data_IF_237383081292
#
_entry.id   IF_237383081292
#
_cell.length_a   1.000
_cell.length_b   1.000
_cell.length_c   1.000
_cell.angle_alpha   90.00
_cell.angle_beta   90.00
_cell.angle_gamma   90.00
#
_symmetry.space_group_name_H-M   'P 1'
#
loop_
_entity.id
_entity.type
_entity.pdbx_description
1 polymer ?
#
# COMPACT_ATOMS: atom_id res chain seq x y z
N UNK A 1 29.59 17.87 -71.31
CA UNK A 1 28.52 18.22 -72.17
C UNK A 1 26.85 18.07 -71.13
N UNK A 2 27.03 19.02 -70.60
CA UNK A 2 26.39 20.41 -70.45
C UNK A 2 25.27 20.28 -71.11
N UNK A 3 24.12 21.31 -70.14
CA UNK A 3 22.96 21.43 -70.14
C UNK A 3 21.64 20.44 -69.71
N UNK A 4 21.24 20.30 -69.34
CA UNK A 4 19.55 21.70 -69.63
C UNK A 4 19.01 21.64 -68.11
N UNK A 5 18.45 22.75 -67.80
CA UNK A 5 18.29 23.83 -66.53
C UNK A 5 16.87 23.94 -67.04
N UNK A 6 15.97 23.28 -66.17
CA UNK A 6 14.38 23.68 -65.92
C UNK A 6 14.39 24.01 -64.02
N UNK A 7 14.95 25.32 -64.13
CA UNK A 7 14.74 25.82 -62.90
C UNK A 7 13.64 26.57 -62.86
N UNK A 8 12.49 25.75 -62.24
CA UNK A 8 11.00 26.49 -61.63
C UNK A 8 11.57 26.96 -60.32
N UNK A 9 12.35 27.75 -59.92
CA UNK A 9 12.13 28.26 -58.57
C UNK A 9 11.00 29.07 -58.70
N UNK A 10 9.86 28.96 -57.94
CA UNK A 10 9.28 29.19 -57.11
C UNK A 10 9.45 30.72 -56.53
N UNK A 11 8.86 31.53 -57.37
CA UNK A 11 9.23 33.34 -56.89
C UNK A 11 8.78 33.46 -55.79
N UNK A 12 9.17 33.06 -54.81
CA UNK A 12 9.07 33.70 -53.52
C UNK A 12 8.86 35.28 -53.13
N UNK A 13 7.99 35.41 -53.40
CA UNK A 13 7.09 37.36 -53.66
C UNK A 13 7.78 37.36 -52.25
N UNK A 14 8.98 37.95 -51.65
CA UNK A 14 9.77 39.01 -50.53
C UNK A 14 8.06 39.99 -50.46
N UNK A 15 7.37 40.15 -49.81
CA UNK A 15 6.23 40.54 -49.81
C UNK A 15 6.93 41.80 -48.69
N UNK A 16 7.97 42.76 -49.54
CA UNK A 16 8.67 43.91 -48.92
C UNK A 16 7.03 44.89 -48.73
N UNK A 17 7.33 45.21 -47.66
CA UNK A 17 5.92 46.03 -47.26
C UNK A 17 6.52 47.94 -47.48
N UNK A 18 6.19 48.11 -48.73
CA UNK A 18 6.81 49.57 -49.07
C UNK A 18 6.05 50.78 -48.42
N UNK A 19 4.68 50.32 -47.71
CA UNK A 19 4.25 51.90 -47.29
C UNK A 19 4.88 52.39 -46.07
N UNK A 20 4.96 53.21 -45.74
CA UNK A 20 5.47 54.03 -44.56
C UNK A 20 4.53 53.93 -42.99
N UNK A 21 5.42 53.23 -42.51
CA UNK A 21 5.00 52.99 -40.99
C UNK A 21 4.69 54.00 -39.98
N UNK A 22 3.63 53.88 -39.42
CA UNK A 22 3.26 55.18 -38.54
C UNK A 22 2.75 54.90 -37.21
N UNK A 23 2.69 55.42 -36.33
CA UNK A 23 2.29 55.03 -35.07
C UNK A 23 0.88 55.28 -34.38
N UNK A 24 0.59 56.55 -35.26
CA UNK A 24 -0.18 57.64 -34.83
C UNK A 24 -1.12 57.81 -36.24
N UNK A 25 -2.42 57.18 -35.99
CA UNK A 25 -3.18 57.67 -36.97
C UNK A 25 -3.87 59.48 -37.01
N UNK A 26 -3.74 60.27 -35.93
CA UNK A 26 -4.01 61.26 -35.55
C UNK A 26 -3.07 62.14 -36.32
N UNK A 27 -1.88 62.09 -35.64
CA UNK A 27 -0.59 62.46 -36.72
C UNK A 27 -0.37 62.84 -37.94
N UNK A 28 -0.57 61.91 -38.49
CA UNK A 28 -1.27 61.76 -40.26
C UNK A 28 -2.18 62.54 -40.73
N UNK A 29 -3.08 62.51 -39.59
CA UNK A 29 -4.53 63.58 -40.46
C UNK A 29 -4.08 64.98 -40.01
N UNK A 30 -2.91 65.08 -38.82
CA UNK A 30 -2.49 66.60 -39.25
C UNK A 30 -2.06 66.99 -39.89
N UNK A 31 -0.88 66.11 -40.15
CA UNK A 31 0.29 66.63 -41.46
C UNK A 31 -0.85 66.87 -42.64
N UNK A 32 -2.15 65.89 -43.27
CA UNK A 32 -2.41 65.68 -44.54
C UNK A 32 -3.35 67.05 -43.96
N UNK A 33 -3.71 67.15 -43.40
CA UNK A 33 -4.75 68.79 -43.25
C UNK A 33 -4.08 69.91 -42.88
N UNK A 34 -2.71 70.32 -42.65
CA UNK A 34 -1.43 70.96 -42.74
C UNK A 34 -0.90 71.60 -44.16
N UNK A 35 -0.61 70.10 -45.15
CA UNK A 35 -0.50 69.99 -46.02
C UNK A 35 -1.54 70.49 -47.57
N UNK A 36 -2.56 70.08 -47.13
CA UNK A 36 -4.15 70.24 -47.57
C UNK A 36 -4.18 72.55 -48.17
N UNK A 37 -4.07 72.63 -46.30
CA UNK A 37 -3.78 74.14 -46.48
C UNK A 37 -3.19 74.88 -47.63
N UNK A 38 -2.09 74.28 -47.54
CA UNK A 38 -0.58 74.55 -48.90
C UNK A 38 -1.14 74.39 -50.34
N UNK A 39 -1.72 73.25 -50.32
CA UNK A 39 -2.05 72.83 -51.83
C UNK A 39 -3.11 73.65 -52.45
N UNK A 40 -4.38 74.00 -51.47
CA UNK A 40 -4.95 75.22 -51.79
C UNK A 40 -4.44 76.77 -52.60
N UNK A 41 -3.55 76.83 -51.77
CA UNK A 41 -2.88 77.87 -52.59
C UNK A 41 -2.34 77.75 -54.29
N UNK A 42 -1.77 76.37 -54.50
CA UNK A 42 -1.14 75.90 -55.48
C UNK A 42 -2.00 76.36 -57.02
N UNK A 43 -2.90 76.84 -56.95
CA UNK A 43 -3.82 77.10 -58.14
C UNK A 43 -4.10 79.22 -58.62
N UNK A 44 -3.78 79.80 -57.47
CA UNK A 44 -3.72 81.15 -57.34
C UNK A 44 -2.74 81.66 -58.32
N UNK A 45 -1.87 81.33 -58.80
CA UNK A 45 -0.64 81.79 -59.90
C UNK A 45 -1.37 81.64 -61.44
N UNK A 46 -2.57 81.07 -61.32
CA UNK A 46 -3.04 80.58 -62.97
C UNK A 46 -4.20 81.39 -63.27
N UNK A 47 -3.84 82.61 -64.05
CA UNK A 47 -4.93 83.30 -64.29
C UNK A 47 -5.66 83.51 -65.54
N UNK A 48 -5.61 81.93 -66.25
CA UNK A 48 -6.36 82.11 -67.49
C UNK A 48 -7.17 80.97 -67.78
N UNK A 49 -7.92 80.37 -66.19
CA UNK A 49 -8.86 79.16 -65.58
C UNK A 49 -10.19 80.08 -65.65
N UNK A 50 -11.10 79.41 -65.52
CA UNK A 50 -12.55 79.45 -65.20
C UNK A 50 -12.67 79.20 -63.99
N UNK A 51 -13.23 80.21 -63.03
CA UNK A 51 -13.25 79.91 -61.51
C UNK A 51 -13.75 78.69 -61.18
N UNK A 52 -15.02 78.00 -62.00
CA UNK A 52 -15.62 76.66 -61.56
C UNK A 52 -14.68 75.65 -61.99
N UNK A 53 -13.73 75.54 -63.45
CA UNK A 53 -13.15 74.85 -63.47
C UNK A 53 -12.26 74.65 -62.49
N UNK A 54 -11.44 75.83 -62.09
CA UNK A 54 -10.32 75.88 -60.78
C UNK A 54 -10.77 74.83 -59.73
N UNK A 55 -12.14 75.44 -59.02
CA UNK A 55 -12.55 74.71 -58.05
C UNK A 55 -12.99 73.38 -58.03
N UNK A 56 -13.08 72.41 -59.16
CA UNK A 56 -13.34 71.36 -59.39
C UNK A 56 -12.02 71.07 -59.29
N UNK A 57 -11.12 71.47 -60.22
CA UNK A 57 -9.48 70.56 -60.27
C UNK A 57 -9.05 70.83 -58.86
N UNK A 58 -9.04 71.12 -58.14
CA UNK A 58 -8.67 72.17 -56.63
C UNK A 58 -9.21 70.49 -55.71
N UNK A 59 -10.39 70.46 -56.12
CA UNK A 59 -11.52 69.61 -55.06
C UNK A 59 -10.65 68.11 -55.26
N UNK A 60 -10.64 67.44 -56.63
CA UNK A 60 -9.74 66.46 -56.69
C UNK A 60 -8.66 66.86 -56.67
N UNK A 61 -7.98 67.47 -56.85
CA UNK A 61 -6.19 67.38 -56.23
C UNK A 61 -6.06 67.12 -54.69
N UNK A 62 -6.94 67.79 -53.94
CA UNK A 62 -7.07 67.47 -52.31
C UNK A 62 -7.48 66.15 -52.35
N UNK A 63 -8.77 65.82 -52.92
CA UNK A 63 -8.78 64.21 -52.67
C UNK A 63 -7.86 63.35 -53.13
N UNK A 64 -7.38 63.13 -54.23
CA UNK A 64 -6.24 62.33 -54.72
C UNK A 64 -5.13 62.31 -53.52
N UNK A 65 -4.78 63.41 -53.18
CA UNK A 65 -3.52 63.49 -52.22
C UNK A 65 -4.10 62.80 -51.25
N UNK A 66 -5.16 63.09 -50.44
CA UNK A 66 -5.68 62.58 -49.29
C UNK A 66 -5.66 60.90 -49.32
N UNK A 67 -6.19 60.71 -50.87
CA UNK A 67 -6.46 59.30 -51.05
C UNK A 67 -5.01 58.43 -51.25
N UNK A 68 -3.80 59.17 -51.81
CA UNK A 68 -2.81 58.66 -52.14
C UNK A 68 -1.96 58.37 -50.53
N UNK A 69 -2.24 59.52 -49.97
CA UNK A 69 -1.14 59.35 -48.82
C UNK A 69 -1.88 58.48 -47.69
N UNK A 70 -3.33 57.83 -47.65
CA UNK A 70 -3.99 56.68 -47.08
C UNK A 70 -3.40 55.57 -47.41
N UNK A 71 -3.54 54.81 -48.72
CA UNK A 71 -3.13 54.02 -49.53
C UNK A 71 -1.69 54.08 -49.00
N UNK A 72 -0.47 54.74 -48.85
CA UNK A 72 0.45 54.73 -49.19
C UNK A 72 1.19 54.67 -47.32
N UNK A 73 0.47 54.38 -46.76
CA UNK A 73 0.50 54.63 -45.06
C UNK A 73 -0.15 53.19 -44.03
N UNK A 74 0.54 53.04 -43.13
CA UNK A 74 0.43 51.88 -42.48
C UNK A 74 0.05 52.45 -41.10
N UNK A 75 -0.41 51.95 -40.34
CA UNK A 75 -0.50 52.58 -38.88
C UNK A 75 -0.88 50.87 -38.08
N UNK A 76 0.17 51.23 -37.22
CA UNK A 76 0.96 49.78 -36.42
C UNK A 76 0.96 48.70 -37.45
N UNK A 77 1.09 48.61 -38.08
CA UNK A 77 1.28 47.73 -39.27
C UNK A 77 0.02 47.11 -39.97
N UNK A 78 -1.20 47.96 -40.19
CA UNK A 78 -2.66 48.11 -40.52
C UNK A 78 -2.75 49.00 -41.20
N UNK A 79 -3.31 48.31 -42.81
CA UNK A 79 -3.78 49.72 -43.71
C UNK A 79 -4.81 50.68 -42.97
N UNK A 80 -5.03 51.66 -43.58
CA UNK A 80 -5.62 52.51 -42.98
C UNK A 80 -6.82 52.27 -42.64
N UNK A 81 -7.91 52.09 -43.68
CA UNK A 81 -9.00 52.22 -43.25
C UNK A 81 -9.23 50.55 -41.88
N UNK A 82 -8.37 49.99 -41.63
CA UNK A 82 -8.79 48.76 -40.53
C UNK A 82 -7.91 49.35 -39.25
N UNK A 83 -7.21 50.60 -39.08
CA UNK A 83 -6.36 51.21 -38.16
C UNK A 83 -7.58 51.85 -37.34
N UNK A 84 -7.70 51.71 -35.91
CA UNK A 84 -8.45 52.14 -35.28
C UNK A 84 -8.48 53.85 -34.90
N UNK A 85 -9.52 54.31 -35.10
CA UNK A 85 -9.74 56.05 -34.96
C UNK A 85 -9.57 56.45 -33.45
N UNK A 86 -9.48 57.08 -33.22
CA UNK A 86 -9.16 57.83 -31.56
C UNK A 86 -10.10 58.19 -31.38
N UNK A 87 -11.11 58.75 -31.71
CA UNK A 87 -12.42 59.10 -31.30
C UNK A 87 -13.48 58.10 -31.00
N UNK A 88 -12.84 56.74 -32.11
CA UNK A 88 -13.93 55.20 -31.53
C UNK A 88 -13.35 54.74 -30.68
N UNK A 89 -12.09 55.40 -29.65
CA UNK A 89 -11.43 54.42 -28.81
C UNK A 89 -12.23 54.71 -27.00
N UNK A 90 -12.69 56.02 -27.33
CA UNK A 90 -13.39 56.36 -25.69
C UNK A 90 -14.26 55.53 -25.31
N UNK A 91 -14.34 54.46 -24.86
CA UNK A 91 -14.91 53.43 -24.23
C UNK A 91 -16.26 54.04 -23.00
N UNK A 92 -17.14 54.12 -23.16
CA UNK A 92 -18.23 54.47 -21.81
C UNK A 92 -17.75 54.01 -20.76
N UNK A 93 -17.46 54.90 -20.26
CA UNK A 93 -17.60 55.61 -18.77
C UNK A 93 -16.96 53.80 -18.03
N UNK A 94 -15.67 53.40 -18.00
CA UNK A 94 -15.08 52.62 -17.57
C UNK A 94 -14.32 52.91 -15.99
N UNK A 95 -14.37 54.20 -15.74
CA UNK A 95 -14.17 54.33 -14.43
C UNK A 95 -15.69 54.19 -13.42
N UNK A 96 -16.69 54.51 -13.82
CA UNK A 96 -17.95 53.81 -13.28
C UNK A 96 -17.92 52.03 -12.91
N UNK A 97 -17.53 51.35 -14.48
CA UNK A 97 -17.53 50.18 -13.82
C UNK A 97 -16.81 49.68 -13.35
N UNK A 98 -15.25 50.46 -13.30
CA UNK A 98 -14.72 49.99 -12.27
C UNK A 98 -14.13 49.90 -10.96
N UNK A 99 -15.15 51.17 -10.43
CA UNK A 99 -15.28 51.70 -8.90
C UNK A 99 -16.54 50.50 -8.78
N UNK A 100 -17.77 50.20 -9.61
CA UNK A 100 -18.40 49.17 -9.31
C UNK A 100 -18.23 48.09 -9.05
N UNK A 101 -16.94 47.57 -9.54
CA UNK A 101 -16.25 46.14 -9.63
C UNK A 101 -15.65 45.86 -8.16
N UNK A 102 -14.48 47.26 -7.63
CA UNK A 102 -13.89 47.37 -6.75
C UNK A 102 -14.88 47.34 -5.71
N UNK A 103 -16.48 47.97 -5.32
CA UNK A 103 -16.81 47.97 -4.17
C UNK A 103 -17.96 46.35 -4.01
N UNK A 104 -18.12 45.91 -5.19
CA UNK A 104 -18.32 44.45 -5.16
C UNK A 104 -17.33 43.35 -4.95
N UNK A 105 -16.22 43.38 -5.26
CA UNK A 105 -15.23 42.60 -4.70
C UNK A 105 -14.85 42.82 -3.55
N UNK A 106 -14.99 44.50 -2.88
CA UNK A 106 -14.61 44.52 -1.26
C UNK A 106 -15.97 43.70 -0.55
N UNK A 107 -17.01 44.35 -0.96
CA UNK A 107 -18.12 43.75 -0.47
C UNK A 107 -18.12 42.08 -0.21
N UNK A 108 -17.93 41.41 -1.20
CA UNK A 108 -17.58 40.14 -1.53
C UNK A 108 -16.28 39.54 -0.62
N UNK A 109 -15.22 39.93 -0.79
CA UNK A 109 -14.37 39.70 0.53
C UNK A 109 -14.82 40.15 2.53
N UNK A 110 -15.10 40.89 2.16
CA UNK A 110 -15.72 41.33 3.71
C UNK A 110 -17.31 40.30 4.55
N UNK A 111 -17.92 39.89 3.40
CA UNK A 111 -19.24 39.45 3.91
C UNK A 111 -19.02 37.98 3.54
N UNK A 112 -18.94 37.49 2.83
CA UNK A 112 -18.67 35.59 2.57
C UNK A 112 -18.07 34.97 2.75
N UNK A 113 -16.97 34.96 3.58
CA UNK A 113 -16.05 34.48 4.36
C UNK A 113 -16.59 34.23 5.88
N UNK A 114 -17.53 35.31 6.60
CA UNK A 114 -17.93 35.21 7.57
C UNK A 114 -18.95 34.24 7.42
N UNK A 115 -19.80 34.61 6.14
CA UNK A 115 -21.61 33.52 5.86
C UNK A 115 -21.22 32.18 5.64
N UNK A 116 -19.66 32.24 5.32
CA UNK A 116 -19.71 30.42 4.89
C UNK A 116 -18.50 29.63 5.89
N UNK A 117 -18.27 30.30 7.00
CA UNK A 117 -17.20 29.66 7.97
C UNK A 117 -18.47 28.97 8.52
N UNK A 118 -19.96 29.47 9.35
CA UNK A 118 -20.74 29.11 10.08
C UNK A 118 -21.60 27.50 9.09
N UNK A 119 -21.52 27.35 8.07
CA UNK A 119 -22.01 26.42 7.25
C UNK A 119 -20.37 25.30 7.61
N UNK A 120 -19.57 25.51 7.08
CA UNK A 120 -18.15 25.00 7.47
C UNK A 120 -18.04 23.78 8.62
N UNK A 121 -18.29 24.92 9.69
CA UNK A 121 -18.10 24.54 10.96
C UNK A 121 -19.18 23.81 11.30
N UNK A 122 -20.34 24.05 10.83
CA UNK A 122 -21.72 23.29 11.13
C UNK A 122 -21.34 21.50 10.76
N UNK A 123 -21.10 21.97 9.35
CA UNK A 123 -21.10 20.42 8.18
C UNK A 123 -19.70 19.54 9.59
N UNK A 124 -18.46 20.23 9.57
CA UNK A 124 -17.58 19.13 10.10
C UNK A 124 -17.92 18.94 11.83
N UNK A 125 -18.68 19.66 12.18
CA UNK A 125 -19.40 19.22 13.70
C UNK A 125 -20.06 18.07 13.48
N UNK A 126 -21.12 18.44 12.33
CA UNK A 126 -21.62 16.91 12.08
C UNK A 126 -20.88 15.92 11.17
N UNK A 127 -20.02 15.68 11.25
CA UNK A 127 -19.16 14.86 10.28
C UNK A 127 -18.55 14.47 12.02
N UNK A 128 -18.23 14.96 13.06
CA UNK A 128 -17.56 14.57 14.39
C UNK A 128 -18.58 13.46 14.41
N UNK A 129 -19.52 14.01 14.99
CA UNK A 129 -20.96 13.49 15.40
C UNK A 129 -20.94 12.18 14.57
N UNK A 130 -21.40 12.10 13.44
CA UNK A 130 -20.97 10.62 12.76
C UNK A 130 -19.92 9.73 13.02
N UNK A 131 -18.95 10.48 13.13
CA UNK A 131 -17.63 9.35 13.81
C UNK A 131 -17.71 8.71 15.03
N UNK A 132 -18.09 9.77 15.83
CA UNK A 132 -18.79 9.27 17.04
C UNK A 132 -20.01 8.66 17.41
N UNK A 133 -20.11 7.93 16.52
CA UNK A 133 -21.26 6.53 16.34
C UNK A 133 -20.86 5.65 15.59
N UNK A 134 -19.87 5.49 15.30
CA UNK A 134 -18.88 4.65 13.98
C UNK A 134 -17.86 3.78 15.66
N UNK A 135 -17.32 4.57 16.40
CA UNK A 135 -16.76 4.51 17.51
C UNK A 135 -17.12 3.41 18.42
N UNK A 136 -18.30 3.24 18.74
CA UNK A 136 -19.19 2.59 19.85
C UNK A 136 -20.14 1.61 18.91
N UNK A 137 -19.63 1.20 17.64
CA UNK A 137 -20.48 -0.21 16.78
C UNK A 137 -19.48 -1.22 16.81
N UNK A 138 -18.33 -1.05 17.23
CA UNK A 138 -17.26 -1.76 17.10
C UNK A 138 -16.82 -2.86 18.24
N UNK A 139 -18.03 -3.53 18.64
CA UNK A 139 -17.25 -4.36 20.36
C UNK A 139 -16.88 -5.08 19.09
N UNK A 140 -15.61 -5.50 20.06
CA UNK A 140 -14.35 -6.57 19.07
C UNK A 140 -14.91 -7.91 19.80
N UNK A 141 -15.85 -9.13 19.33
CA UNK A 141 -16.32 -10.14 19.80
C UNK A 141 -15.24 -10.87 20.41
N UNK A 142 -15.18 -10.73 22.06
CA UNK A 142 -14.00 -11.64 22.89
C UNK A 142 -14.26 -13.14 22.35
N UNK A 143 -13.35 -13.67 21.75
CA UNK A 143 -12.63 -15.00 21.18
C UNK A 143 -12.62 -15.63 22.74
N UNK A 144 -13.60 -16.21 23.31
CA UNK A 144 -13.93 -16.89 24.88
C UNK A 144 -12.95 -18.42 23.79
N UNK A 145 -12.07 -19.01 24.98
CA UNK A 145 -11.51 -20.58 24.44
C UNK A 145 -12.28 -21.63 24.73
N UNK A 146 -12.10 -22.67 23.58
CA UNK A 146 -13.39 -23.65 24.19
C UNK A 146 -12.76 -24.40 25.83
N UNK A 147 -14.18 -24.08 26.61
CA UNK A 147 -13.68 -24.95 28.14
C UNK A 147 -13.24 -26.30 27.37
N UNK A 148 -13.44 -27.14 27.24
CA UNK A 148 -13.46 -28.48 26.57
C UNK A 148 -11.81 -28.48 26.32
N UNK A 149 -11.39 -27.76 25.68
CA UNK A 149 -10.03 -27.49 24.58
C UNK A 149 -8.76 -27.05 26.01
N UNK A 150 -9.55 -26.26 27.23
CA UNK A 150 -8.22 -25.57 28.38
C UNK A 150 -8.44 -27.01 28.82
N UNK A 151 -9.35 -27.54 29.37
CA UNK A 151 -9.36 -29.09 30.29
C UNK A 151 -8.38 -29.97 30.01
N UNK A 152 -8.60 -29.87 28.51
CA UNK A 152 -8.15 -31.18 27.77
C UNK A 152 -6.10 -31.11 27.40
N UNK A 153 -6.02 -29.66 27.40
CA UNK A 153 -4.57 -28.85 27.21
C UNK A 153 -3.73 -28.89 28.68
N UNK A 154 -4.70 -28.54 29.69
CA UNK A 154 -4.67 -28.63 31.73
C UNK A 154 -4.06 -29.90 32.02
N UNK A 155 -5.07 -31.20 31.34
CA UNK A 155 -4.59 -32.29 32.13
C UNK A 155 -3.56 -32.65 31.40
N UNK A 156 -3.50 -32.61 30.03
CA UNK A 156 -2.06 -32.86 29.12
C UNK A 156 -0.63 -32.51 29.83
N UNK A 157 -0.83 -31.56 30.04
CA UNK A 157 0.01 -30.85 30.53
C UNK A 157 0.84 -30.93 32.23
N UNK A 158 -0.69 -31.89 32.84
CA UNK A 158 -0.20 -32.13 34.24
C UNK A 158 0.47 -33.91 33.92
N UNK A 159 0.07 -34.79 33.29
CA UNK A 159 0.42 -35.98 33.10
C UNK A 159 1.69 -35.77 32.30
N UNK A 160 2.05 -35.22 31.23
CA UNK A 160 3.02 -35.66 30.09
C UNK A 160 4.33 -35.91 30.89
N UNK A 161 5.18 -34.86 32.05
CA UNK A 161 6.14 -34.62 32.59
C UNK A 161 5.97 -35.78 33.50
N UNK A 162 5.08 -36.40 33.69
CA UNK A 162 5.32 -37.56 35.04
C UNK A 162 5.83 -38.58 33.85
N UNK A 163 4.94 -39.29 32.58
CA UNK A 163 5.20 -40.18 32.15
C UNK A 163 6.50 -39.87 31.23
N UNK A 164 7.21 -38.90 30.80
CA UNK A 164 8.66 -38.36 30.34
C UNK A 164 9.45 -38.85 31.95
N UNK A 165 9.24 -39.11 32.81
CA UNK A 165 10.04 -39.25 33.87
C UNK A 165 10.06 -40.59 34.12
N UNK A 166 8.96 -41.12 33.89
CA UNK A 166 9.21 -43.21 33.84
C UNK A 166 9.58 -43.11 32.57
N UNK A 167 9.47 -42.90 31.15
CA UNK A 167 10.33 -43.56 30.33
C UNK A 167 11.79 -42.84 30.55
N UNK A 168 12.37 -42.19 30.99
CA UNK A 168 13.77 -41.59 31.57
C UNK A 168 14.07 -42.86 32.37
N UNK A 169 13.65 -42.87 33.61
CA UNK A 169 13.57 -44.55 34.77
C UNK A 169 13.90 -45.56 33.95
N UNK A 170 13.02 -46.06 33.39
CA UNK A 170 12.89 -46.89 32.49
C UNK A 170 14.13 -47.70 31.62
N UNK A 171 14.43 -46.49 30.90
CA UNK A 171 15.79 -46.61 29.52
C UNK A 171 17.05 -46.63 31.15
N UNK A 172 16.80 -46.06 32.06
CA UNK A 172 18.11 -46.24 33.30
C UNK A 172 18.00 -47.46 33.67
N UNK A 173 17.00 -48.08 34.26
CA UNK A 173 17.10 -49.15 34.14
C UNK A 173 17.67 -50.45 33.34
N UNK A 174 17.01 -50.44 32.03
CA UNK A 174 17.32 -51.34 31.07
C UNK A 174 18.94 -51.63 30.68
N UNK A 175 19.43 -50.24 31.04
CA UNK A 175 20.95 -49.66 30.53
C UNK A 175 21.66 -50.78 31.80
N UNK A 176 20.73 -50.67 32.90
CA UNK A 176 21.90 -51.56 34.17
C UNK A 176 21.67 -52.62 34.06
N UNK A 177 20.12 -53.28 33.96
CA UNK A 177 20.04 -54.26 33.44
C UNK A 177 21.15 -55.17 32.55
N UNK A 178 20.79 -54.60 31.32
CA UNK A 178 21.92 -54.90 30.13
C UNK A 178 23.27 -55.72 30.42
N UNK A 179 23.80 -54.14 31.48
CA UNK A 179 25.16 -54.86 32.02
C UNK A 179 25.38 -55.78 33.38
N UNK A 180 24.41 -55.95 33.62
CA UNK A 180 24.26 -57.30 34.99
C UNK A 180 24.21 -58.33 33.89
N UNK A 181 23.29 -58.79 33.24
CA UNK A 181 23.04 -59.63 32.01
C UNK A 181 24.37 -60.17 31.27
N UNK A 182 24.84 -58.62 30.81
CA UNK A 182 26.48 -59.01 29.84
C UNK A 182 27.51 -59.68 31.09
N UNK A 183 27.69 -58.99 32.46
CA UNK A 183 28.97 -59.66 33.20
C UNK A 183 28.46 -60.59 33.70
N UNK A 184 27.11 -61.36 33.42
CA UNK A 184 26.64 -63.09 34.23
C UNK A 184 27.04 -64.13 33.23
N UNK A 185 26.48 -63.28 31.99
CA UNK A 185 27.05 -64.10 30.69
C UNK A 185 28.89 -64.23 30.41
N UNK A 186 29.77 -63.09 30.64
CA UNK A 186 30.88 -62.99 31.20
C UNK A 186 31.41 -64.18 31.96
N UNK A 187 30.87 -63.87 33.07
CA UNK A 187 31.25 -65.16 34.09
C UNK A 187 31.08 -66.74 33.96
N UNK A 188 29.67 -66.64 33.20
CA UNK A 188 29.21 -68.21 32.55
C UNK A 188 30.26 -68.96 31.40
N UNK A 189 30.51 -67.90 30.83
CA UNK A 189 31.61 -68.36 29.32
C UNK A 189 32.99 -68.14 29.94
N UNK A 190 33.50 -68.12 31.26
CA UNK A 190 35.15 -68.45 31.70
C UNK A 190 34.96 -69.69 32.20
N UNK A 191 36.40 -70.49 31.73
CA UNK A 191 36.76 -71.42 31.74
C UNK A 191 36.98 -71.98 32.99
N UNK A 192 36.58 -72.78 34.05
CA UNK A 192 37.22 -73.24 35.39
C UNK A 192 38.61 -73.11 35.69
N UNK A 193 38.66 -72.31 36.74
CA UNK A 193 40.00 -72.17 36.86
C UNK A 193 41.06 -73.82 37.27
N UNK A 194 42.29 -74.14 36.97
CA UNK A 194 42.82 -75.19 37.27
C UNK A 194 42.76 -75.96 38.95
N UNK A 195 42.50 -74.63 39.32
CA UNK A 195 42.45 -74.34 40.95
C UNK A 195 40.78 -75.07 41.50
N UNK A 196 40.00 -74.61 40.34
CA UNK A 196 38.48 -75.03 40.78
C UNK A 196 38.34 -76.22 40.26
N UNK A 197 39.23 -76.66 38.89
CA UNK A 197 38.64 -78.02 38.79
C UNK A 197 39.30 -79.25 39.50
N UNK A 198 40.43 -78.98 40.31
CA UNK A 198 41.13 -79.77 41.26
C UNK A 198 40.08 -79.72 42.16
N UNK A 199 39.58 -78.78 42.87
CA UNK A 199 38.63 -78.59 44.09
C UNK A 199 37.29 -79.46 43.87
N UNK A 200 36.51 -78.98 42.54
CA UNK A 200 35.85 -79.76 41.93
C UNK A 200 36.08 -81.45 41.60
N UNK A 201 37.12 -81.92 41.59
CA UNK A 201 37.35 -83.11 41.59
C UNK A 201 37.68 -83.65 42.59
N UNK A 202 38.57 -83.20 43.91
CA UNK A 202 38.42 -83.67 44.77
C UNK A 202 37.20 -83.22 45.44
N UNK A 203 36.23 -83.29 45.43
CA UNK A 203 34.99 -83.08 45.91
C UNK A 203 33.75 -83.65 45.22
N UNK A 204 33.63 -84.02 44.21
CA UNK A 204 32.95 -84.79 43.16
C UNK A 204 33.43 -86.17 42.42
N UNK A 205 35.08 -86.35 41.71
CA UNK A 205 35.16 -87.07 41.08
C UNK A 205 35.24 -88.89 42.49
N UNK A 206 34.52 -88.80 42.27
CA UNK A 206 34.17 -90.71 43.26
C UNK A 206 34.64 -91.58 42.66
N UNK A 207 35.32 -91.70 41.86
CA UNK A 207 36.39 -92.94 41.30
C UNK A 207 36.57 -94.28 41.89
N UNK A 208 35.17 -94.66 42.30
CA UNK A 208 35.34 -96.11 42.41
C UNK A 208 36.25 -97.04 43.33
N UNK A 209 37.08 -97.60 44.82
CA UNK A 209 36.92 -98.84 45.33
C UNK A 209 36.18 -99.43 45.64
N UNK A 210 35.29 -100.26 45.67
CA UNK A 210 34.42 -101.14 46.94
C UNK A 210 33.97 -100.97 48.32
N UNK A 211 32.50 -101.61 48.36
CA UNK A 211 32.47 -102.39 48.99
C UNK A 211 31.75 -102.01 50.66
N UNK A 212 30.00 -101.75 50.26
CA UNK A 212 29.14 -102.07 51.54
C UNK A 212 28.46 -100.81 52.04
N UNK A 213 27.55 -101.18 52.79
CA UNK A 213 26.26 -100.84 52.48
C UNK A 213 25.64 -99.31 53.31
N UNK A 214 24.54 -98.69 52.66
CA UNK A 214 23.80 -97.44 53.12
C UNK A 214 23.67 -97.93 55.01
N UNK A 215 23.22 -96.60 55.32
CA UNK A 215 21.83 -96.15 56.12
C UNK A 215 21.61 -95.14 55.58
N UNK A 216 20.28 -94.80 55.71
CA UNK A 216 19.33 -94.76 56.44
C UNK A 216 18.92 -93.49 57.11
N UNK A 217 17.43 -92.97 56.73
CA UNK A 217 16.62 -92.16 57.49
C UNK A 217 17.09 -90.69 57.93
N UNK A 218 16.54 -89.91 58.17
CA UNK A 218 16.04 -88.67 58.57
C UNK A 218 15.95 -87.34 58.40
N UNK A 219 15.56 -86.54 57.81
CA UNK A 219 15.47 -84.74 57.45
C UNK A 219 15.02 -84.05 56.98
N UNK A 220 13.87 -83.71 56.83
CA UNK A 220 13.45 -82.19 56.57
C UNK A 220 12.87 -82.03 55.68
N UNK A 221 11.44 -82.36 54.73
CA UNK A 221 10.87 -81.94 53.14
C UNK A 221 11.26 -80.58 53.68
N UNK A 222 12.07 -79.89 53.08
CA UNK A 222 12.45 -78.31 52.31
C UNK A 222 11.43 -78.43 51.05
N UNK A 223 10.29 -78.24 51.35
CA UNK A 223 9.59 -77.46 49.99
C UNK A 223 10.79 -76.61 49.03
N UNK A 224 10.92 -77.45 47.95
CA UNK A 224 11.23 -77.11 46.95
C UNK A 224 10.32 -76.61 45.61
N UNK A 225 9.86 -75.41 45.34
CA UNK A 225 8.99 -74.78 44.69
C UNK A 225 9.49 -74.35 43.21
N UNK A 226 9.38 -74.51 42.41
CA UNK A 226 10.31 -73.60 41.06
C UNK A 226 10.23 -71.90 41.57
N UNK A 227 11.12 -71.15 41.17
CA UNK A 227 10.62 -69.47 41.55
C UNK A 227 9.68 -69.21 40.14
N UNK A 228 9.79 -70.12 39.48
CA UNK A 228 8.48 -69.36 38.32
C UNK A 228 7.05 -68.88 38.78
N UNK A 229 6.58 -69.71 39.91
CA UNK A 229 5.28 -69.65 40.09
C UNK A 229 4.74 -68.37 41.09
N UNK A 230 5.73 -68.27 41.96
CA UNK A 230 6.47 -66.79 42.65
C UNK A 230 6.24 -65.41 42.38
N UNK A 231 6.85 -65.26 41.07
CA UNK A 231 6.72 -64.40 39.91
C UNK A 231 5.49 -63.59 39.32
N UNK A 232 4.67 -64.99 39.06
CA UNK A 232 3.40 -65.01 38.06
C UNK A 232 2.30 -64.33 39.04
N UNK A 233 2.45 -64.85 40.71
CA UNK A 233 0.88 -64.84 41.04
C UNK A 233 1.14 -63.23 41.33
N UNK A 234 2.38 -62.32 41.85
CA UNK A 234 2.45 -61.32 42.25
C UNK A 234 2.39 -60.11 41.01
N UNK A 235 2.27 -60.92 39.53
CA UNK A 235 1.93 -59.65 38.41
C UNK A 235 0.66 -59.46 38.52
N UNK A 236 -0.53 -60.76 38.65
CA UNK A 236 -1.66 -61.06 38.63
C UNK A 236 -2.16 -59.80 39.63
N UNK A 237 -2.00 -59.66 40.38
CA UNK A 237 -2.12 -58.86 42.15
C UNK A 237 -2.43 -57.48 41.88
N UNK A 238 -1.76 -56.81 40.77
CA UNK A 238 -1.53 -55.32 40.71
C UNK A 238 -2.15 -54.99 39.60
N UNK A 239 -3.22 -55.44 38.57
CA UNK A 239 -3.53 -55.40 37.47
C UNK A 239 -5.11 -54.68 37.24
N UNK A 240 -5.81 -54.78 38.44
CA UNK A 240 -7.57 -54.74 38.64
C UNK A 240 -8.27 -53.66 39.83
N UNK A 241 -8.13 -52.88 39.24
CA UNK A 241 -9.36 -51.69 39.86
C UNK A 241 -10.28 -51.65 38.98
N UNK A 242 -11.64 -52.06 39.76
CA UNK A 242 -12.61 -52.06 39.44
C UNK A 242 -13.69 -50.38 38.96
N UNK A 243 -13.92 -50.44 38.13
CA UNK A 243 -15.10 -48.94 37.98
C UNK A 243 -15.85 -48.66 38.50
N UNK A 244 -16.01 -47.36 39.24
CA UNK A 244 -17.22 -46.93 39.82
C UNK A 244 -18.37 -46.73 39.31
N UNK A 245 -19.64 -47.02 39.53
CA UNK A 245 -20.73 -46.86 38.49
C UNK A 245 -21.65 -45.49 38.79
N UNK A 246 -21.38 -44.29 37.86
CA UNK A 246 -21.75 -42.97 38.08
C UNK A 246 -23.39 -43.75 37.67
N UNK A 247 -24.22 -42.67 38.52
CA UNK A 247 -25.80 -43.17 38.15
C UNK A 247 -26.42 -41.80 37.68
N UNK A 248 -26.94 -42.13 36.84
CA UNK A 248 -27.21 -41.19 35.43
C UNK A 248 -28.48 -40.89 35.84
N UNK A 249 -29.24 -38.94 35.79
CA UNK A 249 -30.32 -38.66 36.22
C UNK A 249 -30.64 -38.15 34.97
N UNK A 250 -31.70 -38.61 34.32
CA UNK A 250 -32.49 -37.43 33.38
C UNK A 250 -33.09 -36.00 33.63
N UNK A 251 -32.39 -35.73 32.31
CA UNK A 251 -32.45 -34.12 31.94
C UNK A 251 -33.74 -33.82 31.79
N UNK A 252 -34.58 -33.23 32.22
CA UNK A 252 -36.04 -32.56 31.74
C UNK A 252 -35.90 -31.31 30.88
N UNK A 253 -37.09 -31.41 30.08
CA UNK A 253 -36.95 -30.37 28.69
C UNK A 253 -37.27 -28.92 29.81
N UNK A 254 -36.58 -27.78 28.68
CA UNK A 254 -37.21 -26.47 28.75
C UNK A 254 -37.86 -26.15 27.49
N UNK A 255 -38.51 -25.45 27.06
CA UNK A 255 -38.96 -24.95 25.63
C UNK A 255 -38.93 -23.37 26.47
N UNK A 256 -38.89 -22.37 24.95
CA UNK A 256 -38.67 -20.80 24.98
C UNK A 256 -39.74 -20.59 25.14
N UNK A 257 -40.04 -19.06 26.13
CA UNK A 257 -40.76 -18.22 25.84
C UNK A 257 -39.94 -16.99 26.47
#
# INVERSE_FOLDING_TARGET
MESEKSKTSLSAETNEEYRVQVTSKKEVIEQINKYKEVLKTALDGQPNMAEETKQVLLQELLANFEAAVQDNVLVDGKPWEEASDPEENEPPDLDVLLDDTIVETTRRRCAYPRKILPHVVHSLKAERKLMGLYEHTVETQEVVKDPVQETIMSDLSAVAPGMVKQAIQVIKSINTLQKQAEGLCEVLSMKPSLTTLEIHRDVFDCSSQFDAPLPSVGGATRSRQPIKRATEEAAAAHCYVPPNKKRHHPVAEGKPQ
#
